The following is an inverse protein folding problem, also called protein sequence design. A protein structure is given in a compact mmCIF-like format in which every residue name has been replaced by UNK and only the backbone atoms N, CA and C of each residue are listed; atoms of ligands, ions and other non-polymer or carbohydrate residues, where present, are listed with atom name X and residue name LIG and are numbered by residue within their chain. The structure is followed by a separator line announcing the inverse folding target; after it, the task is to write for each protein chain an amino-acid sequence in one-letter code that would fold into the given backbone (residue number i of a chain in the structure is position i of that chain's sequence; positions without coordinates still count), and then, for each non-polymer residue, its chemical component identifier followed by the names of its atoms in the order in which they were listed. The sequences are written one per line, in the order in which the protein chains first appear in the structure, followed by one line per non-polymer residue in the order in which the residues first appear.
data_IF_446853959985
#
_entry.id   IF_446853959985
#
_cell.length_a   1.000
_cell.length_b   1.000
_cell.length_c   1.000
_cell.angle_alpha   90.00
_cell.angle_beta   90.00
_cell.angle_gamma   90.00
#
_symmetry.space_group_name_H-M   'P 1'
#
loop_
_entity.id
_entity.type
_entity.pdbx_description
1 polymer ?
#
# COMPACT_ATOMS: atom_id res chain seq x y z
N UNK A 1 -46.49 10.49 -18.26
CA UNK A 1 -45.34 9.66 -18.65
C UNK A 1 -44.28 9.88 -17.59
N UNK A 2 -43.80 8.36 -17.07
CA UNK A 2 -43.32 8.22 -15.87
C UNK A 2 -41.60 8.10 -15.86
N UNK A 3 -40.42 9.03 -15.83
CA UNK A 3 -39.43 9.13 -16.62
C UNK A 3 -38.83 7.08 -16.12
N UNK A 4 -38.17 6.72 -17.00
CA UNK A 4 -37.75 5.73 -16.78
C UNK A 4 -36.55 5.88 -15.97
N UNK A 5 -36.29 5.26 -14.63
CA UNK A 5 -35.01 5.34 -13.93
C UNK A 5 -33.84 4.14 -15.05
N UNK A 6 -32.65 5.42 -15.28
CA UNK A 6 -31.87 4.47 -15.76
C UNK A 6 -31.33 3.38 -14.85
N UNK A 7 -30.98 2.47 -15.31
CA UNK A 7 -30.53 1.41 -14.58
C UNK A 7 -28.89 1.75 -14.31
N UNK A 8 -28.35 1.55 -13.07
CA UNK A 8 -27.10 1.50 -12.83
C UNK A 8 -26.41 0.59 -13.41
N UNK A 9 -25.26 0.61 -14.90
CA UNK A 9 -24.84 -0.22 -15.03
C UNK A 9 -23.62 -0.59 -13.96
N UNK A 10 -23.81 -1.68 -13.45
CA UNK A 10 -22.52 -2.41 -12.11
C UNK A 10 -22.16 -1.60 -11.23
N UNK A 11 -21.59 -2.18 -9.93
CA UNK A 11 -20.69 -1.96 -8.61
C UNK A 11 -20.80 -0.11 -8.69
N UNK A 12 -21.53 0.17 -7.71
CA UNK A 12 -20.87 1.02 -7.07
C UNK A 12 -19.90 1.86 -6.81
N UNK A 13 -19.29 2.99 -7.15
CA UNK A 13 -17.52 3.00 -6.52
C UNK A 13 -17.70 2.85 -4.89
N UNK A 14 -18.34 3.40 -4.30
CA UNK A 14 -18.66 2.74 -3.09
C UNK A 14 -18.73 1.44 -2.72
N UNK A 15 -19.64 0.50 -3.15
CA UNK A 15 -19.93 -0.89 -3.01
C UNK A 15 -18.25 -1.34 -3.51
N UNK A 16 -17.16 -0.75 -4.20
CA UNK A 16 -16.35 -1.38 -4.01
C UNK A 16 -15.19 -0.65 -3.22
N UNK A 17 -15.27 0.36 -2.56
CA UNK A 17 -14.75 0.51 -1.65
C UNK A 17 -14.64 0.01 -0.41
N UNK A 18 -16.31 -0.32 -0.21
CA UNK A 18 -16.38 -1.07 1.11
C UNK A 18 -15.98 -3.22 0.93
N UNK A 19 -15.80 -3.56 -0.30
CA UNK A 19 -15.62 -4.54 -0.40
C UNK A 19 -13.99 -4.56 -0.36
N UNK A 20 -13.25 -3.37 -0.53
CA UNK A 20 -12.03 -3.84 -0.08
C UNK A 20 -11.53 -3.01 1.43
N UNK A 21 -12.14 -2.46 1.99
CA UNK A 21 -12.27 -2.43 3.48
C UNK A 21 -12.78 -3.58 4.14
N UNK A 22 -13.33 -4.12 3.58
CA UNK A 22 -13.91 -5.68 3.91
C UNK A 22 -13.45 -6.95 3.76
N UNK A 23 -12.32 -6.43 3.24
CA UNK A 23 -11.31 -8.18 2.58
C UNK A 23 -10.27 -8.31 4.15
N UNK A 24 -10.47 -9.41 3.82
CA UNK A 24 -9.57 -10.25 4.58
C UNK A 24 -8.16 -10.33 4.58
N UNK A 25 -7.62 -10.54 4.98
CA UNK A 25 -7.61 -10.52 7.16
C UNK A 25 -8.12 -8.82 7.64
N UNK A 26 -8.76 -9.06 8.67
CA UNK A 26 -9.49 -7.58 9.27
C UNK A 26 -8.33 -7.57 10.21
N UNK A 27 -8.04 -6.35 10.24
CA UNK A 27 -6.56 -6.01 10.88
C UNK A 27 -7.31 -5.53 12.07
N UNK A 28 -7.56 -6.15 13.14
CA UNK A 28 -8.54 -5.59 14.44
C UNK A 28 -7.03 -5.49 15.58
N UNK A 29 -7.15 -4.51 15.66
CA UNK A 29 -5.56 -3.92 16.83
C UNK A 29 -6.18 -3.57 17.76
N UNK A 30 -6.54 -3.94 18.88
CA UNK A 30 -7.75 -3.90 20.10
C UNK A 30 -6.35 -3.44 21.28
N UNK A 31 -4.79 -3.52 21.12
CA UNK A 31 -3.62 -3.55 22.00
C UNK A 31 -2.86 -1.83 21.75
N UNK A 32 -3.57 -1.58 20.66
CA UNK A 32 -3.25 -0.41 19.89
C UNK A 32 -3.84 0.83 20.27
N UNK A 33 -2.98 1.90 20.69
CA UNK A 33 -3.16 3.24 21.11
C UNK A 33 -3.36 3.94 19.43
N UNK A 34 -1.84 4.60 19.76
CA UNK A 34 -1.61 5.12 18.30
C UNK A 34 -0.55 4.11 17.44
N UNK A 35 -0.36 4.95 16.14
CA UNK A 35 0.09 4.22 15.39
C UNK A 35 1.09 5.83 14.62
N UNK A 36 2.19 5.88 14.48
CA UNK A 36 3.10 6.71 13.92
C UNK A 36 4.07 6.34 12.47
N UNK A 37 3.50 6.56 11.89
CA UNK A 37 4.22 6.15 10.31
C UNK A 37 5.03 7.51 9.57
N UNK A 38 6.50 6.93 9.28
CA UNK A 38 7.51 8.17 8.63
C UNK A 38 8.43 7.51 7.04
N UNK A 39 7.92 8.19 6.21
CA UNK A 39 8.24 7.36 5.04
C UNK A 39 8.32 8.85 4.40
N UNK A 40 8.87 8.19 3.30
CA UNK A 40 9.58 9.07 1.87
C UNK A 40 8.10 9.41 1.42
N UNK A 41 8.29 11.04 0.55
CA UNK A 41 7.38 11.68 -0.12
C UNK A 41 6.89 10.57 -1.33
N UNK A 42 8.68 10.36 -2.28
CA UNK A 42 8.64 10.30 -3.49
C UNK A 42 9.85 9.37 -3.39
N UNK A 43 9.89 8.48 -4.90
CA UNK A 43 10.98 7.64 -5.31
C UNK A 43 11.21 6.34 -4.32
N UNK A 44 10.89 6.37 -3.25
CA UNK A 44 11.80 5.35 -2.16
C UNK A 44 10.35 4.79 -1.32
N UNK A 45 10.61 4.13 -0.90
CA UNK A 45 9.88 3.04 0.04
C UNK A 45 8.65 2.48 -0.26
N UNK A 46 8.43 2.35 -1.40
CA UNK A 46 7.50 1.56 -2.46
C UNK A 46 6.55 1.03 -1.65
N UNK A 47 6.79 -0.45 -0.72
CA UNK A 47 5.79 -0.68 0.40
C UNK A 47 4.91 0.15 1.69
N UNK A 48 5.92 0.95 2.17
CA UNK A 48 5.16 1.75 2.84
C UNK A 48 4.40 2.55 2.38
N UNK A 49 4.78 3.32 1.01
CA UNK A 49 3.54 3.87 0.26
C UNK A 49 2.30 3.01 0.51
N UNK A 50 2.25 2.04 -0.42
CA UNK A 50 1.54 0.83 -0.78
C UNK A 50 0.51 0.61 0.39
N UNK A 51 1.39 0.10 1.56
CA UNK A 51 0.23 0.24 3.13
C UNK A 51 -0.57 1.48 3.41
N UNK A 52 0.27 2.20 3.26
CA UNK A 52 -0.50 4.05 3.38
C UNK A 52 -1.68 3.92 2.85
N UNK A 53 -1.67 2.98 1.35
CA UNK A 53 -2.56 3.10 0.26
C UNK A 53 -4.08 2.30 0.70
N UNK A 54 -3.45 1.15 0.86
CA UNK A 54 -4.48 0.13 1.01
C UNK A 54 -4.65 -0.72 1.85
N UNK A 55 -3.62 -0.52 3.04
CA UNK A 55 -4.18 -1.08 4.15
C UNK A 55 -4.29 -0.05 5.40
N UNK A 56 -3.66 0.93 5.29
CA UNK A 56 -3.93 1.64 6.24
C UNK A 56 -5.55 2.75 6.31
N UNK A 57 -6.05 2.81 5.19
CA UNK A 57 -7.70 2.89 4.96
C UNK A 57 -8.57 1.36 5.86
N UNK A 58 -8.32 0.33 5.44
CA UNK A 58 -8.90 -0.84 5.90
C UNK A 58 -8.47 -1.01 7.58
N UNK A 59 -7.67 -0.61 8.30
CA UNK A 59 -6.98 -0.51 9.51
C UNK A 59 -8.13 0.78 10.21
N UNK A 60 -8.16 1.55 9.62
CA UNK A 60 -9.02 2.59 10.63
C UNK A 60 -10.45 2.58 9.92
N UNK A 61 -11.02 1.77 9.11
CA UNK A 61 -12.09 1.74 9.34
C UNK A 61 -12.64 0.37 10.41
N UNK A 62 -11.82 -0.61 10.68
CA UNK A 62 -12.14 -1.48 11.50
C UNK A 62 -11.55 -0.91 13.20
N UNK A 63 -10.51 -0.31 13.67
CA UNK A 63 -10.27 0.53 13.98
C UNK A 63 -10.62 1.89 14.68
N UNK A 64 -11.76 2.79 14.48
CA UNK A 64 -12.05 3.90 14.34
C UNK A 64 -11.02 4.67 15.66
N UNK A 65 -11.12 4.17 16.68
CA UNK A 65 -10.76 4.72 18.23
C UNK A 65 -8.78 5.01 17.97
N UNK A 66 -8.18 4.18 17.03
CA UNK A 66 -6.73 4.50 16.94
C UNK A 66 -6.31 5.84 16.29
N UNK A 67 -5.52 6.81 16.78
CA UNK A 67 -4.78 7.49 16.44
C UNK A 67 -3.85 7.10 15.44
N UNK A 68 -4.14 7.67 14.14
CA UNK A 68 -2.99 7.88 13.12
C UNK A 68 -2.70 8.40 12.25
N UNK A 69 -1.35 8.98 13.14
CA UNK A 69 -0.46 9.99 12.32
C UNK A 69 0.36 9.85 11.20
N UNK A 70 0.45 10.36 10.14
CA UNK A 70 1.05 10.24 8.55
C UNK A 70 1.77 11.01 8.48
N UNK A 71 3.44 11.26 8.89
CA UNK A 71 4.42 11.88 8.49
C UNK A 71 5.41 11.51 7.16
N UNK A 72 5.24 12.52 6.60
CA UNK A 72 5.60 12.73 4.66
C UNK A 72 6.79 13.23 4.16
N UNK A 73 8.05 12.63 4.39
CA UNK A 73 9.05 13.22 4.68
C UNK A 73 9.70 13.25 3.01
N UNK A 74 10.01 14.68 2.25
CA UNK A 74 10.89 15.15 0.60
C UNK A 74 11.79 14.50 1.35
N UNK A 75 12.76 13.55 0.71
CA UNK A 75 13.60 12.21 0.49
C UNK A 75 15.13 13.80 -0.85
N UNK A 76 15.88 14.11 -0.33
CA UNK A 76 17.01 14.54 -1.17
C UNK A 76 17.48 13.31 -1.57
N UNK A 77 18.49 13.57 -3.21
CA UNK A 77 19.46 12.27 -3.05
C UNK A 77 20.12 11.52 -2.27
N UNK A 78 21.01 12.72 -1.59
CA UNK A 78 21.51 13.12 0.04
C UNK A 78 21.71 11.87 1.26
N UNK A 79 20.20 12.04 1.46
CA UNK A 79 19.39 11.39 2.26
C UNK A 79 19.51 10.27 2.44
N UNK A 80 19.66 9.29 3.40
CA UNK A 80 19.40 7.60 3.06
C UNK A 80 19.03 7.67 4.89
N UNK A 81 17.87 7.80 4.72
CA UNK A 81 17.17 7.39 6.23
C UNK A 81 15.93 5.88 5.66
N UNK A 82 15.58 5.24 6.74
CA UNK A 82 14.79 4.04 6.87
C UNK A 82 13.10 4.70 7.03
N UNK A 83 12.34 3.68 6.41
CA UNK A 83 10.71 4.57 6.81
C UNK A 83 10.74 3.50 7.77
N UNK A 84 10.03 4.15 8.94
CA UNK A 84 9.50 3.59 10.18
C UNK A 84 7.82 4.04 10.78
N UNK A 85 7.55 2.79 11.26
CA UNK A 85 6.12 3.12 12.37
C UNK A 85 6.67 2.80 13.78
N UNK A 86 6.30 4.25 14.13
CA UNK A 86 5.60 3.78 16.04
C UNK A 86 4.46 3.43 16.28
N UNK A 87 4.80 2.07 16.75
CA UNK A 87 3.54 1.56 17.62
C UNK A 87 3.05 2.50 19.18
N UNK A 88 1.90 2.90 19.72
CA UNK A 88 2.20 3.05 20.72
C UNK A 88 1.04 2.21 21.33
N UNK A 89 0.99 1.21 22.36
CA UNK A 89 0.24 0.24 22.44
C UNK A 89 -0.40 1.52 24.26
N UNK A 90 -1.66 0.32 23.98
CA UNK A 90 -2.45 1.02 25.31
C UNK A 90 -1.85 1.12 26.77
N UNK A 91 -0.87 0.01 26.87
CA UNK A 91 0.21 -0.11 28.09
C UNK A 91 1.19 0.64 28.32
N UNK A 92 1.12 1.21 27.41
CA UNK A 92 1.86 2.89 27.55
C UNK A 92 3.89 2.35 26.59
N UNK A 93 3.41 0.58 26.10
CA UNK A 93 4.59 0.00 25.37
C UNK A 93 4.95 1.38 24.17
N UNK A 94 6.18 1.53 23.60
CA UNK A 94 6.26 1.71 22.43
C UNK A 94 7.10 1.03 21.60
N UNK A 95 7.11 0.65 20.43
CA UNK A 95 7.25 -0.58 19.28
C UNK A 95 8.25 0.45 18.62
N UNK A 96 8.98 0.21 17.56
CA UNK A 96 9.47 0.74 16.08
C UNK A 96 9.71 -0.78 15.47
N UNK A 97 8.43 -0.22 14.16
CA UNK A 97 8.89 -1.54 13.35
C UNK A 97 9.33 -0.98 11.77
N UNK A 98 10.50 -1.57 11.16
CA UNK A 98 11.32 -1.09 10.16
C UNK A 98 9.80 -1.23 8.76
N UNK A 99 10.16 -0.25 8.25
CA UNK A 99 9.01 -0.15 6.95
C UNK A 99 9.58 -0.69 5.35
N UNK A 100 10.93 -0.67 5.95
CA UNK A 100 11.68 -0.87 4.35
C UNK A 100 11.78 -2.82 3.95
N UNK A 101 10.32 -3.00 3.91
CA UNK A 101 10.01 -4.39 2.96
C UNK A 101 10.02 -4.93 1.58
N UNK A 102 10.73 -4.83 1.19
CA UNK A 102 9.98 -5.28 -0.54
C UNK A 102 8.60 -5.15 -0.68
N UNK A 103 7.56 -6.10 0.20
CA UNK A 103 5.92 -5.78 -0.33
C UNK A 103 5.48 -5.63 1.23
N UNK A 104 3.94 -4.98 1.14
CA UNK A 104 3.50 -4.10 2.03
C UNK A 104 2.58 -5.16 2.58
N UNK A 105 2.16 -6.38 2.41
CA UNK A 105 1.93 -7.68 2.81
C UNK A 105 2.74 -8.09 4.28
N UNK A 106 4.64 -7.82 3.89
CA UNK A 106 4.83 -8.25 5.15
C UNK A 106 5.03 -7.06 5.93
N UNK A 107 4.80 -5.50 6.19
CA UNK A 107 4.48 -4.72 7.20
C UNK A 107 3.24 -5.06 7.88
N UNK A 108 1.99 -5.65 6.77
CA UNK A 108 1.13 -5.52 7.67
C UNK A 108 1.22 -7.12 8.55
N UNK A 109 1.32 -8.15 8.10
CA UNK A 109 2.15 -8.93 8.80
C UNK A 109 2.95 -9.34 10.24
N UNK A 110 3.64 -8.40 9.96
CA UNK A 110 4.63 -8.02 11.03
C UNK A 110 4.12 -6.79 11.97
N UNK A 111 3.27 -6.01 11.51
CA UNK A 111 2.29 -5.55 12.78
C UNK A 111 1.29 -6.65 13.12
N UNK A 112 0.56 -7.15 12.58
CA UNK A 112 -0.45 -7.86 13.08
C UNK A 112 0.38 -9.08 13.91
N UNK A 113 1.67 -9.75 13.75
CA UNK A 113 1.97 -10.73 14.46
C UNK A 113 2.77 -9.74 16.09
N UNK A 114 2.68 -8.15 15.82
CA UNK A 114 2.92 -7.79 17.34
C UNK A 114 1.91 -7.58 17.80
N UNK A 115 0.46 -6.75 17.03
CA UNK A 115 -0.60 -6.33 17.74
C UNK A 115 -1.90 -6.66 17.27
N UNK A 116 -1.84 -7.85 16.61
CA UNK A 116 -3.09 -8.78 16.23
C UNK A 116 -3.41 -9.61 17.03
N UNK A 117 -5.11 -9.39 17.68
CA UNK A 117 -5.51 -10.53 18.46
C UNK A 117 -5.80 -11.74 18.44
N UNK A 118 -6.77 -12.11 18.88
CA UNK A 118 -6.91 -13.48 18.75
C UNK A 118 -7.48 -14.32 17.52
N UNK A 119 -7.92 -13.38 16.94
CA UNK A 119 -8.85 -13.60 15.91
C UNK A 119 -7.59 -13.52 14.40
N UNK A 120 -6.47 -12.92 14.63
CA UNK A 120 -5.14 -13.22 14.04
C UNK A 120 -4.68 -14.72 13.91
N UNK A 121 -4.73 -14.89 15.40
CA UNK A 121 -4.19 -16.57 15.31
C UNK A 121 -4.95 -17.56 14.82
N UNK A 122 -6.34 -17.28 14.78
CA UNK A 122 -7.52 -18.42 14.47
C UNK A 122 -7.22 -18.53 12.44
N UNK A 123 -7.17 -16.88 12.30
CA UNK A 123 -6.89 -16.86 10.36
C UNK A 123 -5.20 -17.60 10.37
N UNK A 124 -4.13 -17.41 10.37
CA UNK A 124 -3.06 -18.14 10.70
C UNK A 124 -3.16 -19.72 11.18
N UNK A 125 -3.79 -19.94 12.01
CA UNK A 125 -4.20 -21.60 12.21
C UNK A 125 -4.99 -22.21 10.71
N UNK A 126 -6.39 -20.96 10.49
CA UNK A 126 -6.78 -21.36 8.84
C UNK A 126 -5.81 -21.43 7.84
N UNK A 127 -5.09 -20.74 7.82
CA UNK A 127 -4.52 -21.01 6.53
C UNK A 127 -3.40 -22.01 6.49
N UNK A 128 -2.68 -22.36 7.43
CA UNK A 128 -1.74 -23.31 7.98
C UNK A 128 -2.32 -24.81 7.82
N UNK A 129 -3.74 -24.47 7.79
CA UNK A 129 -4.91 -26.12 7.81
C UNK A 129 -5.24 -25.97 6.04
N UNK A 130 -5.24 -25.11 5.92
CA UNK A 130 -5.50 -25.04 4.38
C UNK A 130 -4.41 -25.17 3.45
N UNK A 131 -2.72 -24.91 3.94
CA UNK A 131 -1.92 -25.18 2.84
C UNK A 131 -1.65 -23.88 2.46
N UNK A 132 -2.14 -22.83 2.46
CA UNK A 132 -1.85 -21.27 1.95
C UNK A 132 -1.18 -20.76 2.81
N UNK A 133 -0.64 -19.52 1.81
CA UNK A 133 0.26 -18.76 2.50
C UNK A 133 -0.72 -17.89 3.34
N UNK A 134 -0.32 -16.56 4.73
CA UNK A 134 -0.74 -16.38 5.64
C UNK A 134 -1.14 -14.69 5.10
N UNK A 135 -0.92 -14.51 3.93
CA UNK A 135 -1.03 -13.58 3.35
C UNK A 135 -0.74 -13.62 1.66
N UNK A 136 -1.70 -13.12 1.06
CA UNK A 136 -1.42 -13.63 -0.27
C UNK A 136 -0.58 -12.85 -0.96
N UNK A 137 0.15 -13.35 -1.81
CA UNK A 137 1.74 -12.31 -2.00
C UNK A 137 0.97 -11.69 -3.31
N UNK A 138 1.83 -10.17 -3.19
CA UNK A 138 1.07 -9.15 -4.04
C UNK A 138 1.82 -9.64 -6.03
N UNK A 139 0.79 -10.29 -6.55
CA UNK A 139 0.81 -9.97 -7.64
C UNK A 139 1.49 -9.21 -8.70
N UNK A 140 2.38 -9.90 -9.04
CA UNK A 140 3.50 -8.81 -10.00
C UNK A 140 2.55 -8.14 -11.04
N UNK A 141 2.09 -7.32 -11.27
CA UNK A 141 1.54 -6.48 -12.54
C UNK A 141 2.02 -7.08 -14.11
N UNK A 142 1.48 -8.12 -14.56
CA UNK A 142 1.71 -8.11 -15.69
C UNK A 142 2.11 -7.00 -16.73
N UNK A 143 2.82 -7.13 -17.55
CA UNK A 143 3.08 -5.85 -18.28
C UNK A 143 2.04 -5.70 -18.91
N UNK A 144 0.94 -4.61 -19.05
CA UNK A 144 0.23 -4.55 -20.23
C UNK A 144 0.57 -4.28 -21.70
N UNK A 145 -0.06 -5.33 -22.24
CA UNK A 145 0.16 -5.72 -23.75
C UNK A 145 0.35 -4.00 -24.15
N UNK A 146 1.41 -3.98 -24.73
CA UNK A 146 1.73 -2.48 -25.62
C UNK A 146 0.74 -2.42 -26.67
N UNK A 147 -0.23 -1.40 -26.71
CA UNK A 147 -1.22 -1.61 -27.94
C UNK A 147 -0.07 -1.41 -29.31
N UNK A 148 -0.83 -1.37 -30.41
CA UNK A 148 -0.24 -1.67 -31.61
C UNK A 148 0.17 -0.57 -32.04
N UNK A 149 -0.67 0.95 -31.25
CA UNK A 149 -0.14 2.02 -31.71
C UNK A 149 0.80 3.00 -30.72
N UNK A 150 1.21 2.00 -29.95
CA UNK A 150 2.76 2.48 -28.55
C UNK A 150 3.59 2.17 -29.56
N UNK A 151 3.55 0.73 -30.14
CA UNK A 151 4.79 0.10 -30.76
C UNK A 151 5.29 0.91 -32.59
N UNK A 152 3.92 1.26 -33.00
CA UNK A 152 3.86 2.14 -34.23
C UNK A 152 4.92 3.46 -34.63
N UNK A 153 4.17 4.21 -33.11
CA UNK A 153 4.58 5.22 -32.63
C UNK A 153 5.52 5.49 -31.76
N UNK A 154 6.17 4.44 -31.31
CA UNK A 154 7.56 4.86 -30.59
C UNK A 154 8.35 5.80 -31.59
N UNK A 155 8.96 6.91 -31.52
CA UNK A 155 9.47 7.53 -32.11
C UNK A 155 10.85 7.36 -32.07
N UNK A 156 12.00 7.08 -33.06
CA UNK A 156 13.20 6.38 -33.05
C UNK A 156 13.78 7.90 -32.48
N UNK A 157 14.73 7.45 -31.85
CA UNK A 157 16.03 8.10 -30.93
C UNK A 157 16.42 9.36 -32.05
N UNK A 158 16.19 10.44 -31.25
CA UNK A 158 16.69 11.84 -31.99
C UNK A 158 18.11 11.85 -31.75
N UNK A 159 19.15 11.77 -32.12
CA UNK A 159 20.55 11.81 -31.99
C UNK A 159 20.51 13.74 -32.19
N UNK A 160 20.56 14.15 -31.38
CA UNK A 160 20.99 15.74 -31.43
C UNK A 160 22.52 15.49 -31.84
N UNK A 161 22.78 15.86 -33.10
CA UNK A 161 23.82 15.77 -33.91
C UNK A 161 24.13 17.14 -34.08
N UNK A 162 25.06 18.02 -33.03
CA UNK A 162 25.56 18.97 -33.15
C UNK A 162 26.29 19.53 -33.97
N UNK A 163 25.68 20.28 -34.78
CA UNK A 163 26.80 20.79 -35.95
C UNK A 163 27.33 22.36 -35.37
N UNK A 164 28.98 21.83 -35.14
CA UNK A 164 29.89 22.47 -34.57
C UNK A 164 30.02 23.59 -36.28
N UNK A 165 29.82 24.53 -36.69
CA UNK A 165 30.10 25.37 -37.20
C UNK A 165 31.63 25.95 -37.55
N UNK A 166 32.92 25.27 -37.77
CA UNK A 166 34.05 25.73 -37.70
C UNK A 166 33.99 26.93 -38.58
N UNK A 167 34.00 28.14 -38.21
CA UNK A 167 34.72 29.38 -39.35
C UNK A 167 35.98 29.56 -39.65
N UNK A 168 36.25 30.09 -40.73
CA UNK A 168 37.49 30.34 -40.68
C UNK A 168 38.70 31.51 -39.88
#
# INVERSE_FOLDING_TARGET
MVPKSKAFPGPSRLSRIIVELQKEPRPHLNSVKSLKLTYAFRNDHFAARHFVKEDLPRIRHVNPSIGIEVVKIPKTPQDSWQPEMVVEFQNGTTQTLNMNKPWSSEILQELMDMAGGPSWQRWKKEREEAGLPILDPPKPREPKPQSVEDLLFARPHHQKTGAAAVLP
#
